data_IF_934728303658
#
_entry.id   IF_934728303658
#
_cell.length_a   1.000
_cell.length_b   1.000
_cell.length_c   1.000
_cell.angle_alpha   90.00
_cell.angle_beta   90.00
_cell.angle_gamma   90.00
#
_symmetry.space_group_name_H-M   'P 1'
#
loop_
_entity.id
_entity.type
_entity.pdbx_description
1 polymer ?
#
# COMPACT_ATOMS: atom_id res chain seq x y z
N UNK A 1 6.31 18.85 -1.56
CA UNK A 1 7.06 18.36 0.31
C UNK A 1 7.68 17.42 -0.13
N UNK A 2 8.86 17.92 1.16
CA UNK A 2 10.18 16.91 0.60
C UNK A 2 9.59 15.40 1.38
N UNK A 3 10.29 14.46 0.79
CA UNK A 3 9.97 13.48 1.63
C UNK A 3 10.49 13.75 3.34
N UNK A 4 11.41 13.95 3.35
CA UNK A 4 12.03 14.32 5.15
C UNK A 4 10.67 15.46 6.16
N UNK A 5 9.88 15.83 5.46
CA UNK A 5 8.72 16.69 5.54
C UNK A 5 7.61 15.75 5.53
N UNK A 6 7.17 15.51 4.81
CA UNK A 6 6.06 14.49 4.31
C UNK A 6 5.79 13.34 5.63
N UNK A 7 7.42 12.99 5.91
CA UNK A 7 7.06 11.31 6.57
C UNK A 7 6.54 11.54 8.15
N UNK A 8 6.77 12.64 8.91
CA UNK A 8 6.50 13.27 10.66
C UNK A 8 5.28 13.37 10.18
N UNK A 9 4.64 13.98 9.58
CA UNK A 9 3.10 14.45 9.14
C UNK A 9 2.33 13.20 9.16
N UNK A 10 2.75 12.26 8.02
CA UNK A 10 1.69 11.45 8.03
C UNK A 10 1.81 9.99 8.78
N UNK A 11 2.99 10.01 9.65
CA UNK A 11 3.25 9.51 10.96
C UNK A 11 2.26 9.44 11.98
N UNK A 12 2.08 11.24 12.11
CA UNK A 12 1.36 11.78 13.23
C UNK A 12 -0.42 11.38 12.67
N UNK A 13 -1.09 11.03 11.54
CA UNK A 13 -2.63 10.78 11.29
C UNK A 13 -2.33 9.10 11.53
N UNK A 14 -1.13 8.28 10.99
CA UNK A 14 -1.60 6.71 11.70
C UNK A 14 -1.20 6.85 13.18
N UNK A 15 -0.35 7.67 13.86
CA UNK A 15 -0.92 7.50 15.53
C UNK A 15 -2.16 7.90 15.47
N UNK A 16 -3.19 8.66 15.33
CA UNK A 16 -4.48 8.56 15.61
C UNK A 16 -5.50 7.63 15.48
N UNK A 17 -4.92 6.59 14.52
CA UNK A 17 -5.98 5.61 13.87
C UNK A 17 -6.35 4.73 15.04
N UNK A 18 -6.96 3.65 15.28
CA UNK A 18 -6.74 2.18 14.98
C UNK A 18 -6.68 1.35 13.90
N UNK A 19 -5.23 0.53 13.96
CA UNK A 19 -4.70 -0.05 13.19
C UNK A 19 -5.69 -1.71 12.50
N UNK A 20 -6.51 -1.73 13.63
CA UNK A 20 -7.39 -3.07 13.41
C UNK A 20 -8.68 -2.93 12.72
N UNK A 21 -8.88 -1.55 12.66
CA UNK A 21 -10.33 -0.89 12.14
C UNK A 21 -9.43 -0.38 10.85
N UNK A 22 -8.62 -0.21 10.65
CA UNK A 22 -8.17 0.11 9.36
C UNK A 22 -8.21 -1.06 8.07
N UNK A 23 -7.74 -2.39 8.92
CA UNK A 23 -7.83 -3.46 8.38
C UNK A 23 -8.95 -3.80 8.00
N UNK A 24 -10.02 -4.22 8.84
CA UNK A 24 -11.30 -4.33 9.14
C UNK A 24 -12.34 -3.82 8.14
N UNK A 25 -12.64 -2.54 8.15
CA UNK A 25 -13.14 -1.73 7.08
C UNK A 25 -13.33 -2.22 5.51
N UNK A 26 -11.80 -2.21 5.33
CA UNK A 26 -11.34 -2.70 3.61
C UNK A 26 -12.02 -3.95 3.53
N UNK A 27 -11.70 -4.87 4.30
CA UNK A 27 -12.32 -5.90 4.46
C UNK A 27 -13.53 -6.63 4.29
N UNK A 28 -14.08 -5.81 4.91
CA UNK A 28 -15.75 -6.05 5.10
C UNK A 28 -16.25 -5.42 3.79
N UNK A 29 -15.60 -4.28 3.21
CA UNK A 29 -16.59 -3.41 2.13
C UNK A 29 -15.82 -4.82 0.72
N UNK A 30 -14.25 -4.95 0.43
CA UNK A 30 -14.04 -6.07 -0.78
C UNK A 30 -14.42 -7.66 -0.13
N UNK A 31 -15.25 -7.66 0.59
CA UNK A 31 -16.02 -9.39 1.18
C UNK A 31 -16.76 -10.13 -0.71
N UNK A 32 -16.18 -10.88 -0.93
CA UNK A 32 -15.17 -12.00 -0.40
C UNK A 32 -13.60 -11.90 -0.93
N UNK A 33 -13.38 -10.25 -1.54
CA UNK A 33 -12.14 -10.12 -2.33
C UNK A 33 -11.10 -9.58 -1.22
N UNK A 34 -9.90 -10.09 -1.08
CA UNK A 34 -8.93 -9.71 -0.22
C UNK A 34 -8.77 -7.71 -0.64
N UNK A 35 -8.48 -6.85 0.15
CA UNK A 35 -8.30 -5.93 -0.20
C UNK A 35 -6.59 -5.54 -0.62
N UNK A 36 -6.37 -4.61 -1.43
CA UNK A 36 -5.35 -4.55 -2.28
C UNK A 36 -4.82 -2.93 -1.56
N UNK A 37 -3.71 -2.27 -0.61
CA UNK A 37 -3.22 -1.14 -1.15
C UNK A 37 -2.70 -1.04 -2.22
N UNK A 38 -3.22 0.18 -2.66
CA UNK A 38 -2.78 0.60 -4.47
C UNK A 38 -2.04 2.25 -4.26
N UNK A 39 -1.46 2.46 -5.16
CA UNK A 39 -0.41 4.43 -4.90
C UNK A 39 -0.74 4.49 -6.14
N UNK A 40 -0.66 5.76 -6.70
CA UNK A 40 -0.20 6.84 -7.73
C UNK A 40 1.47 6.86 -8.10
N UNK A 41 1.60 6.60 -7.59
CA UNK A 41 3.16 6.47 -7.89
C UNK A 41 3.70 5.40 -8.68
N UNK A 42 4.50 5.50 -9.92
CA UNK A 42 4.95 4.57 -10.47
C UNK A 42 6.67 4.47 -10.92
N UNK A 43 7.08 3.14 -10.40
CA UNK A 43 8.07 3.13 -10.55
C UNK A 43 8.95 3.12 -11.51
N UNK A 44 10.76 3.85 -11.41
CA UNK A 44 11.36 3.16 -10.24
C UNK A 44 10.88 4.34 -9.26
N UNK A 45 11.25 3.82 -8.11
CA UNK A 45 11.19 4.78 -7.14
C UNK A 45 12.78 5.61 -7.06
N UNK A 46 12.77 7.23 -6.31
CA UNK A 46 13.84 7.75 -6.11
C UNK A 46 13.67 8.56 -4.96
N UNK A 47 14.11 9.13 -4.53
CA UNK A 47 13.75 10.34 -3.50
C UNK A 47 12.62 11.79 -4.05
N UNK A 48 12.62 11.44 -5.33
CA UNK A 48 11.61 12.49 -5.77
C UNK A 48 10.32 11.46 -6.27
N UNK A 49 10.75 10.64 -6.26
CA UNK A 49 9.77 9.47 -7.07
C UNK A 49 9.76 8.19 -5.58
N UNK A 50 8.70 8.81 -4.97
CA UNK A 50 8.53 8.11 -4.25
C UNK A 50 6.99 7.70 -3.13
N UNK A 51 6.40 6.08 -2.74
CA UNK A 51 5.06 6.23 -2.28
C UNK A 51 4.79 6.10 -1.06
N UNK A 52 3.67 6.44 -0.28
CA UNK A 52 3.53 6.64 0.89
C UNK A 52 3.03 5.06 1.35
N UNK A 53 2.36 4.28 0.52
CA UNK A 53 1.90 2.95 0.73
C UNK A 53 2.79 2.02 1.51
N UNK A 54 4.09 2.37 1.52
CA UNK A 54 5.12 1.65 2.91
C UNK A 54 5.14 1.71 3.78
N UNK A 55 5.10 3.04 3.85
CA UNK A 55 4.70 3.39 5.25
C UNK A 55 3.54 2.73 6.06
N UNK A 56 2.20 2.54 5.04
CA UNK A 56 1.18 1.95 5.83
C UNK A 56 1.67 0.67 6.39
N UNK A 57 2.00 -0.06 5.14
CA UNK A 57 2.59 -1.39 5.69
C UNK A 57 3.45 -1.97 6.26
N UNK A 58 4.60 -1.08 6.81
CA UNK A 58 5.60 -1.02 8.13
C UNK A 58 4.25 -0.72 9.31
N UNK A 59 3.98 0.23 9.76
CA UNK A 59 3.12 0.83 10.41
C UNK A 59 2.42 -0.33 10.83
N UNK A 60 1.58 -1.24 9.77
CA UNK A 60 0.39 -2.28 10.16
C UNK A 60 1.23 -3.48 10.53
N UNK A 61 2.56 -4.00 9.83
CA UNK A 61 3.73 -4.82 10.83
C UNK A 61 4.34 -4.31 12.10
N UNK A 62 4.41 -3.20 12.44
CA UNK A 62 4.75 -3.10 13.60
C UNK A 62 3.65 -3.03 14.43
N UNK A 63 2.17 -2.18 14.27
CA UNK A 63 0.97 -2.59 15.50
C UNK A 63 0.71 -3.73 15.15
N UNK A 64 0.45 -4.69 14.86
CA UNK A 64 -0.49 -5.73 14.61
C UNK A 64 0.37 -7.01 13.97
N UNK A 65 1.18 -7.16 13.62
CA UNK A 65 2.38 -7.98 12.84
C UNK A 65 2.14 -8.46 11.36
N UNK A 66 1.20 -7.84 11.04
CA UNK A 66 -0.04 -8.05 9.92
C UNK A 66 1.44 -7.71 8.64
N UNK A 67 2.14 -8.59 7.82
CA UNK A 67 3.32 -8.17 6.61
C UNK A 67 2.17 -8.02 5.20
N UNK A 68 2.45 -7.07 4.48
CA UNK A 68 1.68 -6.68 3.60
C UNK A 68 2.67 -6.47 2.20
N UNK A 69 3.04 -7.97 1.65
CA UNK A 69 4.07 -8.04 0.76
C UNK A 69 3.55 -7.02 -0.39
N UNK A 70 4.62 -6.27 -1.65
CA UNK A 70 4.45 -5.58 -2.77
C UNK A 70 4.02 -7.62 -3.13
N UNK A 71 2.75 -7.07 -4.37
CA UNK A 71 3.02 -8.13 -5.35
C UNK A 71 2.75 -7.34 -7.18
N UNK A 72 4.05 -8.36 -7.63
CA UNK A 72 3.91 -8.12 -9.34
C UNK A 72 2.98 -8.75 -10.01
N UNK A 73 2.27 -7.76 -10.71
CA UNK A 73 1.25 -8.48 -11.12
C UNK A 73 1.79 -9.05 -12.73
N UNK A 74 1.85 -10.75 -12.62
CA UNK A 74 2.23 -11.24 -13.55
C UNK A 74 1.52 -10.80 -15.34
N UNK A 75 2.53 -10.65 -15.96
CA UNK A 75 2.26 -10.25 -17.50
C UNK A 75 0.70 -10.41 -18.05
N UNK A 76 -0.12 -10.36 -18.15
CA UNK A 76 -1.74 -10.89 -19.01
C UNK A 76 -0.91 -11.64 -19.80
N UNK A 77 -1.61 -12.80 -19.94
CA UNK A 77 -0.94 -13.62 -21.37
C UNK A 77 -1.88 -13.10 -22.49
N UNK A 78 -0.37 -12.77 -23.60
CA UNK A 78 -0.98 -12.30 -24.58
C UNK A 78 -1.88 -13.24 -25.23
N UNK A 79 -2.94 -12.64 -25.46
CA UNK A 79 -4.27 -12.90 -26.07
C UNK A 79 -3.25 -13.96 -27.61
N UNK A 80 -3.19 -14.81 -27.77
CA UNK A 80 -2.13 -15.69 -28.99
C UNK A 80 -2.87 -14.87 -30.50
N UNK A 81 -2.07 -14.27 -30.62
CA UNK A 81 -1.86 -13.59 -32.27
C UNK A 81 -2.42 -15.11 -33.08
N UNK A 82 -3.89 -15.31 -33.60
CA UNK A 82 -4.28 -15.82 -34.30
C UNK A 82 -4.00 -15.14 -35.70
N UNK A 83 -2.96 -16.19 -36.58
CA UNK A 83 -2.35 -15.79 -37.76
C UNK A 83 -3.72 -16.32 -38.45
#
# INVERSE_FOLDING_TARGET
>A
MARAEYEPLYQAILARLDPRQVIEDPRRLADPHEPVLLCWERPPFSETVWCHRRMVAAWLERELGLIVPEVELSPKPTDGVRN
#
